data_IF_982062924946
#
_entry.id   IF_982062924946
#
_cell.length_a   1.000
_cell.length_b   1.000
_cell.length_c   1.000
_cell.angle_alpha   90.00
_cell.angle_beta   90.00
_cell.angle_gamma   90.00
#
_symmetry.space_group_name_H-M   'P 1'
#
loop_
_entity.id
_entity.type
_entity.pdbx_description
1 polymer ?
#
# COMPACT_ATOMS: atom_id res chain seq x y z
N UNK A 1 37.31 15.33 -8.71
CA UNK A 1 35.94 15.26 -9.28
C UNK A 1 35.88 14.36 -11.05
N UNK A 2 37.17 14.97 -11.41
CA UNK A 2 36.95 13.80 -12.80
C UNK A 2 37.35 12.14 -13.08
N UNK A 3 38.03 12.41 -11.76
CA UNK A 3 37.92 10.65 -11.02
C UNK A 3 36.91 10.03 -10.99
N UNK A 4 35.73 10.50 -10.04
CA UNK A 4 34.88 10.00 -9.51
C UNK A 4 34.03 9.67 -10.82
N UNK A 5 33.77 10.52 -11.67
CA UNK A 5 32.88 10.59 -13.12
C UNK A 5 33.10 9.25 -13.99
N UNK A 6 34.43 9.33 -13.77
CA UNK A 6 35.49 8.44 -14.67
C UNK A 6 34.80 6.55 -13.73
N UNK A 7 34.80 6.48 -12.64
CA UNK A 7 34.59 5.41 -11.88
C UNK A 7 33.14 4.78 -11.97
N UNK A 8 32.30 6.06 -11.91
CA UNK A 8 30.47 5.75 -11.72
C UNK A 8 30.07 5.50 -13.43
N UNK A 9 30.61 5.94 -14.57
CA UNK A 9 30.81 5.94 -16.05
C UNK A 9 31.25 3.54 -16.08
N UNK A 10 32.73 3.61 -15.71
CA UNK A 10 32.73 1.84 -15.12
C UNK A 10 31.82 1.27 -14.49
N UNK A 11 31.53 1.51 -13.67
CA UNK A 11 30.54 0.91 -12.89
C UNK A 11 28.88 0.94 -13.68
N UNK A 12 28.32 1.77 -13.89
CA UNK A 12 27.48 1.55 -14.85
C UNK A 12 27.65 1.15 -16.38
N UNK A 13 28.72 0.89 -16.88
CA UNK A 13 29.03 0.04 -17.92
C UNK A 13 28.84 -1.25 -18.00
N UNK A 14 29.53 -1.83 -16.26
CA UNK A 14 29.55 -3.06 -15.88
C UNK A 14 27.94 -3.83 -15.20
N UNK A 15 27.26 -2.55 -14.96
CA UNK A 15 26.01 -3.15 -14.74
C UNK A 15 25.14 -3.20 -16.02
N UNK A 16 25.11 -2.74 -17.23
CA UNK A 16 24.99 -3.18 -18.01
C UNK A 16 25.37 -4.53 -18.89
N UNK A 17 26.07 -4.68 -18.36
CA UNK A 17 26.55 -6.57 -19.00
C UNK A 17 25.73 -7.43 -18.63
N UNK A 18 24.99 -8.28 -18.89
CA UNK A 18 24.32 -9.30 -18.79
C UNK A 18 24.97 -10.02 -19.00
N UNK A 19 24.31 -10.95 -17.79
CA UNK A 19 25.10 -12.22 -16.43
C UNK A 19 23.79 -12.95 -16.91
N UNK A 20 23.54 -14.68 -17.11
CA UNK A 20 23.09 -15.53 -17.07
C UNK A 20 23.95 -16.34 -18.39
N UNK A 21 24.33 -16.12 -19.60
CA UNK A 21 24.53 -16.44 -20.48
C UNK A 21 24.76 -18.48 -20.32
N UNK A 22 24.27 -18.85 -21.44
CA UNK A 22 24.46 -20.45 -21.44
C UNK A 22 26.29 -20.78 -20.71
N UNK A 23 27.37 -20.07 -21.93
CA UNK A 23 28.79 -20.24 -21.86
C UNK A 23 28.97 -18.74 -21.41
N UNK A 24 29.59 -19.36 -20.17
CA UNK A 24 30.18 -17.86 -19.36
C UNK A 24 31.49 -17.42 -19.64
N UNK A 25 31.49 -16.49 -20.52
CA UNK A 25 32.56 -15.62 -20.66
C UNK A 25 33.40 -14.84 -19.29
N UNK A 26 34.98 -14.73 -19.96
CA UNK A 26 35.90 -13.73 -18.69
C UNK A 26 34.79 -13.14 -18.25
N UNK A 27 34.26 -12.11 -19.04
CA UNK A 27 34.12 -10.54 -18.77
C UNK A 27 32.44 -10.89 -18.10
N UNK A 28 31.92 -12.10 -18.36
CA UNK A 28 30.36 -12.25 -17.26
C UNK A 28 30.76 -12.35 -16.07
N UNK A 29 32.09 -13.70 -15.95
CA UNK A 29 32.42 -13.59 -14.15
C UNK A 29 32.73 -12.59 -13.57
N UNK A 30 33.42 -11.74 -14.42
CA UNK A 30 34.42 -10.34 -13.35
C UNK A 30 33.08 -9.56 -13.11
N UNK A 31 32.04 -9.00 -14.00
CA UNK A 31 30.74 -8.30 -14.17
C UNK A 31 30.06 -9.60 -13.11
N UNK A 32 29.83 -10.54 -12.76
CA UNK A 32 29.57 -11.14 -11.39
C UNK A 32 29.88 -10.83 -10.31
N UNK A 33 31.63 -11.09 -10.32
CA UNK A 33 32.15 -10.41 -8.91
C UNK A 33 32.06 -8.84 -8.70
N UNK A 34 31.79 -7.95 -9.48
CA UNK A 34 31.45 -6.85 -9.34
C UNK A 34 30.03 -6.69 -8.81
N UNK A 35 28.99 -7.06 -9.38
CA UNK A 35 27.90 -7.22 -8.55
C UNK A 35 28.04 -7.75 -7.62
N UNK A 36 28.54 -8.59 -7.09
CA UNK A 36 28.09 -8.97 -5.51
C UNK A 36 29.30 -8.21 -4.85
N UNK A 37 30.33 -7.54 -4.96
CA UNK A 37 31.26 -6.99 -3.76
C UNK A 37 31.29 -5.71 -4.26
N UNK A 38 30.51 -4.78 -4.89
CA UNK A 38 30.74 -3.45 -5.37
C UNK A 38 29.05 -2.92 -5.32
N UNK A 39 28.94 -2.33 -3.82
CA UNK A 39 27.16 -1.93 -4.10
C UNK A 39 26.75 -0.83 -5.24
N UNK A 40 27.90 -0.05 -5.57
CA UNK A 40 27.52 1.24 -6.54
C UNK A 40 27.25 0.43 -7.65
N UNK A 41 27.53 -0.53 -8.06
CA UNK A 41 27.20 -1.52 -9.00
C UNK A 41 26.36 -2.34 -9.17
N UNK A 42 26.45 -2.70 -8.09
CA UNK A 42 24.65 -3.83 -7.89
C UNK A 42 23.25 -2.47 -7.41
N UNK A 43 23.64 -1.75 -7.16
CA UNK A 43 22.77 -0.28 -7.37
C UNK A 43 22.35 0.62 -8.92
N UNK A 44 23.39 0.36 -9.56
CA UNK A 44 23.00 1.23 -11.24
C UNK A 44 22.31 -0.32 -11.95
N UNK A 45 22.32 -1.25 -11.52
CA UNK A 45 22.10 -2.45 -11.98
C UNK A 45 20.54 -2.69 -11.64
N UNK A 46 19.69 -1.95 -10.49
CA UNK A 46 18.47 -2.26 -10.16
C UNK A 46 17.95 -0.87 -10.85
N UNK A 47 18.51 0.24 -10.97
CA UNK A 47 18.19 1.38 -11.32
C UNK A 47 17.98 1.22 -12.74
N UNK A 48 18.54 0.78 -13.69
CA UNK A 48 18.69 -0.14 -14.84
C UNK A 48 17.62 -0.78 -15.24
N UNK A 49 17.12 -1.80 -14.22
CA UNK A 49 16.34 -2.80 -14.66
C UNK A 49 16.89 -4.15 -15.08
N UNK A 50 18.23 -4.19 -15.14
CA UNK A 50 19.05 -5.12 -16.43
C UNK A 50 18.65 -6.64 -15.74
N UNK A 51 17.67 -6.83 -15.92
CA UNK A 51 16.80 -8.08 -16.14
C UNK A 51 17.72 -9.33 -16.21
N UNK A 52 17.88 -10.29 -15.88
CA UNK A 52 18.57 -11.77 -15.73
C UNK A 52 18.08 -12.87 -16.65
N UNK A 53 18.26 -13.41 -17.80
CA UNK A 53 17.49 -14.58 -18.24
C UNK A 53 18.59 -15.42 -18.87
N UNK A 54 17.97 -16.49 -18.40
CA UNK A 54 19.23 -17.51 -18.63
C UNK A 54 19.10 -18.54 -17.55
N UNK A 55 20.03 -19.83 -17.85
CA UNK A 55 20.16 -21.09 -16.60
C UNK A 55 20.84 -21.26 -16.01
N UNK A 56 21.49 -20.06 -15.49
CA UNK A 56 22.21 -19.81 -14.00
C UNK A 56 21.19 -18.51 -13.52
N UNK A 57 21.70 -18.75 -12.21
CA UNK A 57 20.49 -18.04 -11.11
C UNK A 57 21.26 -16.82 -10.79
N UNK A 58 20.13 -15.58 -10.75
CA UNK A 58 21.36 -14.52 -10.78
C UNK A 58 22.45 -14.23 -9.65
N UNK A 59 23.73 -13.93 -9.71
CA UNK A 59 24.88 -13.59 -8.28
C UNK A 59 23.78 -13.38 -7.21
N UNK A 60 23.27 -12.60 -7.40
CA UNK A 60 22.22 -11.38 -6.07
C UNK A 60 21.05 -11.64 -6.48
N UNK A 61 20.12 -12.66 -5.04
CA UNK A 61 18.42 -12.40 -5.48
C UNK A 61 18.30 -10.76 -4.72
N UNK A 62 17.94 -9.86 -5.62
CA UNK A 62 17.08 -8.67 -5.26
C UNK A 62 15.57 -9.16 -4.29
N UNK A 63 15.27 -8.96 -3.57
CA UNK A 63 14.23 -9.67 -3.14
C UNK A 63 13.56 -7.35 -3.08
N UNK A 64 12.41 -7.18 -3.64
CA UNK A 64 11.73 -5.60 -3.54
C UNK A 64 10.55 -5.97 -2.99
N UNK A 65 10.25 -4.77 -2.24
CA UNK A 65 8.34 -4.88 -1.97
C UNK A 65 8.06 -4.53 -3.15
N UNK A 66 6.85 -5.91 -3.12
CA UNK A 66 5.80 -6.14 -4.16
C UNK A 66 4.79 -5.70 -4.50
N UNK A 67 5.00 -3.82 -4.24
CA UNK A 67 4.37 -2.87 -4.78
C UNK A 67 4.20 -2.48 -6.28
N UNK A 68 5.21 -3.31 -6.63
CA UNK A 68 5.49 -3.01 -8.41
C UNK A 68 4.59 -3.87 -8.67
N UNK A 69 4.21 -5.10 -8.37
CA UNK A 69 3.48 -5.85 -8.75
C UNK A 69 2.01 -5.91 -8.41
N UNK A 70 1.53 -6.04 -6.93
CA UNK A 70 0.20 -5.44 -6.00
C UNK A 70 0.69 -4.79 -4.52
N UNK A 71 0.09 -3.71 -4.60
CA UNK A 71 0.56 -2.87 -3.44
C UNK A 71 -0.61 -3.14 -2.82
N UNK A 72 -1.48 -3.83 -2.20
CA UNK A 72 -2.67 -3.84 -1.35
C UNK A 72 -2.06 -5.52 -0.31
N UNK A 73 -0.99 -6.01 -0.71
CA UNK A 73 -1.19 -7.39 -0.14
C UNK A 73 -2.24 -8.61 -0.09
N UNK A 74 -3.33 -8.23 -1.30
CA UNK A 74 -4.62 -9.35 -0.89
C UNK A 74 -4.67 -10.23 -1.94
N UNK A 75 -3.66 -10.63 -3.02
CA UNK A 75 -3.22 -11.92 -3.29
C UNK A 75 -2.92 -12.89 -2.28
N UNK A 76 -2.24 -12.95 -1.36
CA UNK A 76 -2.62 -14.19 -0.89
C UNK A 76 -3.21 -14.31 -0.25
N UNK A 77 -4.32 -12.95 0.26
CA UNK A 77 -4.98 -13.61 1.22
C UNK A 77 -6.22 -14.38 0.66
N UNK A 78 -6.46 -13.88 -0.79
CA UNK A 78 -7.55 -14.39 -1.94
C UNK A 78 -7.25 -15.57 -2.76
N UNK A 79 -5.76 -16.45 -2.32
CA UNK A 79 -5.20 -17.54 -2.41
C UNK A 79 -5.47 -18.32 -1.35
N UNK A 80 -5.63 -18.14 -0.22
CA UNK A 80 -6.33 -18.31 1.63
C UNK A 80 -7.42 -18.83 1.58
N UNK A 81 -8.78 -18.18 0.45
CA UNK A 81 -10.20 -18.17 0.41
C UNK A 81 -10.54 -17.75 1.38
N UNK A 82 -10.15 -16.48 2.05
CA UNK A 82 -10.47 -16.22 3.22
C UNK A 82 -11.83 -15.53 3.12
N UNK A 83 -12.79 -15.75 4.49
CA UNK A 83 -14.08 -15.46 4.83
C UNK A 83 -14.16 -13.79 4.21
N UNK A 84 -13.78 -13.02 5.37
CA UNK A 84 -14.04 -11.71 5.19
C UNK A 84 -12.08 -11.27 5.04
N UNK A 85 -12.00 -10.12 4.36
CA UNK A 85 -11.02 -8.92 4.11
C UNK A 85 -11.18 -7.80 4.42
N UNK A 86 -10.44 -7.32 5.20
CA UNK A 86 -10.25 -6.06 5.20
C UNK A 86 -9.11 -5.17 4.51
N UNK A 87 -9.07 -4.67 3.55
CA UNK A 87 -7.48 -3.50 3.19
C UNK A 87 -7.80 -1.87 3.55
N UNK A 88 -6.89 -1.64 3.89
CA UNK A 88 -6.45 -0.36 4.23
C UNK A 88 -5.67 0.41 2.87
N UNK A 89 -6.22 1.28 2.33
CA UNK A 89 -5.10 1.87 0.90
C UNK A 89 -5.11 3.19 1.74
N UNK A 90 -3.53 2.87 2.20
CA UNK A 90 -2.87 4.92 2.60
C UNK A 90 -1.94 4.71 0.93
N UNK A 91 -2.47 4.03 0.14
CA UNK A 91 -1.45 4.94 -1.04
C UNK A 91 -2.36 6.20 -1.68
N UNK A 92 -0.62 6.78 -2.48
CA UNK A 92 -1.04 8.16 -2.92
C UNK A 92 -2.16 8.05 -4.26
N UNK A 93 -2.94 8.61 -4.00
CA UNK A 93 -3.83 9.20 -4.99
C UNK A 93 -4.12 9.83 -5.76
N UNK A 94 -3.33 10.75 -6.96
CA UNK A 94 -2.81 11.98 -7.52
C UNK A 94 -4.93 12.65 -7.77
N UNK A 95 -5.35 11.64 -8.19
CA UNK A 95 -6.80 11.83 -8.73
C UNK A 95 -7.80 11.27 -8.19
N UNK A 96 -9.27 11.45 -7.73
CA UNK A 96 -10.32 10.52 -7.38
C UNK A 96 -10.82 9.19 -8.38
N UNK A 97 -10.00 9.72 -9.71
CA UNK A 97 -10.45 8.10 -10.34
C UNK A 97 -9.30 7.12 -10.10
N UNK A 98 -8.53 7.56 -9.60
CA UNK A 98 -7.41 6.23 -8.87
C UNK A 98 -7.19 5.69 -7.78
N UNK A 99 -8.76 5.98 -7.04
CA UNK A 99 -9.08 5.24 -6.41
C UNK A 99 -9.70 3.96 -6.42
N UNK A 100 -8.95 3.16 -5.90
CA UNK A 100 -9.96 1.55 -6.58
C UNK A 100 -8.98 1.06 -7.13
N UNK A 101 -8.00 1.56 -7.97
CA UNK A 101 -7.09 0.98 -8.83
C UNK A 101 -6.21 0.12 -8.60
N UNK A 102 -5.67 0.56 -7.80
CA UNK A 102 -4.53 -0.71 -6.76
C UNK A 102 -5.01 -2.01 -6.47
N UNK A 103 -6.92 -1.71 -6.30
CA UNK A 103 -7.13 -3.27 -5.86
C UNK A 103 -7.96 -3.73 -6.95
N UNK A 104 -8.35 -2.86 -8.48
CA UNK A 104 -8.19 -3.38 -9.45
C UNK A 104 -7.17 -4.21 -10.38
N UNK A 105 -6.11 -3.92 -10.04
CA UNK A 105 -5.15 -4.08 -10.59
C UNK A 105 -4.87 -5.53 -9.99
N UNK A 106 -4.87 -5.52 -8.19
CA UNK A 106 -4.45 -6.74 -7.72
C UNK A 106 -5.60 -7.98 -8.12
N UNK A 107 -6.99 -7.66 -7.99
CA UNK A 107 -7.85 -8.51 -8.43
C UNK A 107 -7.97 -8.67 -10.34
N UNK A 108 -7.32 -8.10 -11.01
CA UNK A 108 -6.81 -8.31 -12.46
C UNK A 108 -6.13 -9.18 -12.76
N UNK A 109 -5.02 -9.30 -11.58
CA UNK A 109 -4.14 -10.57 -11.69
C UNK A 109 -4.53 -11.89 -10.76
N UNK A 110 -5.96 -11.58 -9.73
CA UNK A 110 -5.90 -12.76 -9.24
C UNK A 110 -6.97 -13.82 -9.61
N UNK A 111 -7.58 -12.72 -11.23
CA UNK A 111 -8.39 -13.32 -11.63
C UNK A 111 -8.96 -12.94 -13.03
N UNK A 112 -8.97 -13.47 -14.36
CA UNK A 112 -9.52 -12.66 -15.56
C UNK A 112 -10.92 -11.98 -15.22
N UNK A 113 -11.47 -11.62 -14.48
CA UNK A 113 -12.67 -10.64 -13.92
C UNK A 113 -12.56 -9.34 -14.69
N UNK A 114 -13.43 -9.40 -15.53
CA UNK A 114 -14.03 -8.08 -16.10
C UNK A 114 -15.63 -8.17 -15.86
N UNK A 115 -16.30 -7.72 -14.85
CA UNK A 115 -17.49 -7.59 -14.90
C UNK A 115 -18.22 -6.61 -13.98
N UNK A 116 -18.57 -4.98 -13.86
CA UNK A 116 -19.44 -4.45 -13.31
C UNK A 116 -18.80 -3.92 -11.95
N UNK A 117 -17.97 -2.65 -12.13
CA UNK A 117 -17.65 -2.12 -11.50
C UNK A 117 -18.38 -0.51 -11.26
N UNK A 118 -19.89 -0.45 -10.69
CA UNK A 118 -20.75 0.30 -10.21
C UNK A 118 -20.62 1.77 -10.71
N UNK A 119 -21.00 2.15 -11.47
CA UNK A 119 -20.98 3.73 -11.72
C UNK A 119 -21.14 4.98 -11.08
N UNK A 120 -20.67 5.36 -11.11
CA UNK A 120 -20.53 7.07 -10.18
C UNK A 120 -21.04 8.09 -9.88
N UNK A 121 -21.58 8.12 -8.78
CA UNK A 121 -22.89 9.71 -8.76
C UNK A 121 -21.55 10.75 -8.20
N UNK A 122 -21.16 12.19 -8.40
CA UNK A 122 -20.87 13.15 -8.08
C UNK A 122 -21.72 13.35 -6.16
N UNK A 123 -20.61 13.71 -5.93
CA UNK A 123 -20.89 13.86 -3.98
C UNK A 123 -19.83 13.74 -3.01
N UNK A 124 -19.91 13.64 -1.47
CA UNK A 124 -19.24 13.27 -1.13
C UNK A 124 -19.21 11.75 -1.01
N UNK A 125 -17.91 10.86 -0.80
CA UNK A 125 -18.11 9.44 -0.69
C UNK A 125 -17.93 9.25 0.55
N UNK A 126 -18.08 8.09 0.47
CA UNK A 126 -17.72 7.07 2.02
C UNK A 126 -16.24 6.37 1.62
N UNK A 127 -15.48 6.44 2.61
CA UNK A 127 -14.31 6.05 3.14
C UNK A 127 -14.60 4.37 3.00
N UNK A 128 -15.66 3.65 2.84
CA UNK A 128 -15.46 2.29 2.78
C UNK A 128 -16.07 1.59 1.46
N UNK A 129 -16.14 0.59 0.58
CA UNK A 129 -16.54 -0.06 -0.39
C UNK A 129 -16.45 -1.69 0.42
N UNK A 130 -17.50 -2.44 -0.40
CA UNK A 130 -17.86 -3.69 0.04
C UNK A 130 -17.94 -4.46 -1.22
N UNK A 131 -16.89 -5.68 -1.66
CA UNK A 131 -17.26 -6.34 -2.78
C UNK A 131 -16.95 -7.85 -2.28
N UNK A 132 -18.14 -8.41 -3.36
CA UNK A 132 -18.19 -10.16 -3.09
C UNK A 132 -17.38 -10.74 -3.81
N UNK A 133 -16.98 -11.76 -3.29
CA UNK A 133 -15.83 -12.51 -4.22
C UNK A 133 -16.46 -13.80 -3.82
N UNK A 134 -16.03 -14.76 -4.52
CA UNK A 134 -16.32 -16.51 -5.46
C UNK A 134 -14.90 -16.94 -5.44
N UNK A 135 -14.85 -18.03 -4.53
CA UNK A 135 -13.87 -18.76 -4.76
C UNK A 135 -14.43 -20.21 -5.85
N UNK A 136 -13.73 -20.48 -6.77
CA UNK A 136 -13.46 -21.38 -7.79
C UNK A 136 -12.63 -22.94 -7.72
N UNK A 137 -12.89 -23.80 -8.27
CA UNK A 137 -11.66 -24.85 -8.09
C UNK A 137 -12.01 -25.03 -9.93
N UNK A 138 -10.95 -25.37 -10.64
CA UNK A 138 -10.75 -26.02 -11.83
C UNK A 138 -11.13 -27.24 -11.58
N UNK A 139 -11.98 -27.99 -12.36
CA UNK A 139 -12.46 -29.15 -12.86
C UNK A 139 -10.88 -29.45 -13.85
N UNK A 140 -10.73 -30.71 -13.40
CA UNK A 140 -9.40 -31.39 -13.94
C UNK A 140 -9.95 -32.10 -15.63
N UNK A 141 -11.12 -32.44 -15.55
CA UNK A 141 -11.88 -32.69 -16.59
C UNK A 141 -12.96 -32.65 -17.59
N UNK A 142 -12.82 -30.79 -16.95
CA UNK A 142 -13.92 -30.63 -17.51
C UNK A 142 -13.15 -28.32 -18.03
N UNK A 143 -13.96 -27.91 -18.87
CA UNK A 143 -13.55 -26.51 -18.96
C UNK A 143 -14.60 -25.60 -17.71
N UNK A 144 -15.18 -26.35 -17.07
CA UNK A 144 -16.17 -25.81 -15.87
C UNK A 144 -15.47 -25.78 -14.33
N UNK A 145 -15.70 -24.62 -13.77
CA UNK A 145 -15.48 -24.10 -12.45
C UNK A 145 -16.54 -24.50 -11.50
N UNK A 146 -16.46 -25.18 -10.62
CA UNK A 146 -16.87 -25.13 -9.43
C UNK A 146 -16.97 -24.23 -8.25
N UNK A 147 -17.77 -23.55 -8.03
CA UNK A 147 -18.08 -22.59 -6.86
C UNK A 147 -17.82 -23.71 -5.99
N UNK A 148 -16.64 -23.29 -4.68
CA UNK A 148 -16.16 -23.61 -3.61
C UNK A 148 -16.27 -22.80 -2.10
N UNK A 149 -16.55 -21.53 -2.55
CA UNK A 149 -16.46 -20.63 -1.66
C UNK A 149 -16.87 -19.36 -1.84
N UNK A 150 -17.12 -18.39 -0.90
CA UNK A 150 -17.75 -17.09 -1.15
C UNK A 150 -16.87 -16.54 0.68
N UNK A 151 -15.97 -14.79 0.17
CA UNK A 151 -15.89 -14.11 1.00
C UNK A 151 -15.66 -12.98 0.52
N UNK A 152 -15.95 -11.92 1.34
CA UNK A 152 -16.23 -10.35 1.04
C UNK A 152 -14.91 -9.59 1.60
N UNK A 153 -14.96 -8.43 0.64
CA UNK A 153 -13.49 -7.64 1.19
C UNK A 153 -14.37 -6.45 1.16
N UNK A 154 -13.98 -6.03 2.76
CA UNK A 154 -14.01 -4.42 3.13
C UNK A 154 -12.51 -3.60 2.56
N UNK A 155 -12.57 -2.41 1.80
CA UNK A 155 -12.09 -1.60 1.02
C UNK A 155 -11.98 -0.26 2.00
N UNK A 156 -11.32 0.12 2.66
CA UNK A 156 -10.86 1.42 2.90
C UNK A 156 -10.08 2.12 2.60
N UNK A 157 -10.76 3.52 2.38
CA UNK A 157 -10.20 4.35 2.02
C UNK A 157 -9.77 6.20 2.57
N UNK A 158 -8.68 6.08 3.40
CA UNK A 158 -8.46 7.52 4.04
C UNK A 158 -8.97 8.36 3.32
N UNK A 159 -9.84 9.58 4.12
CA UNK A 159 -10.09 10.81 3.08
C UNK A 159 -9.77 12.11 4.04
N UNK A 160 -9.49 12.93 3.80
CA UNK A 160 -9.56 14.64 4.26
C UNK A 160 -10.87 14.52 4.24
N UNK A 161 -10.51 15.27 5.99
CA UNK A 161 -11.93 15.74 6.62
C UNK A 161 -13.25 16.50 5.36
N UNK A 162 -12.70 16.74 4.95
CA UNK A 162 -13.66 18.08 3.92
C UNK A 162 -14.33 17.21 2.78
N UNK A 163 -13.89 16.41 2.65
CA UNK A 163 -14.67 15.09 1.25
C UNK A 163 -14.54 13.82 2.08
N UNK A 164 -14.48 13.47 3.12
CA UNK A 164 -15.04 12.27 3.89
C UNK A 164 -16.85 12.64 4.22
N UNK A 165 -17.74 11.44 4.41
CA UNK A 165 -18.46 11.56 4.65
C UNK A 165 -19.15 12.51 6.09
N UNK A 166 -19.42 13.19 6.44
CA UNK A 166 -19.62 13.81 7.82
C UNK A 166 -20.90 12.60 8.70
N UNK A 167 -20.69 11.84 9.66
CA UNK A 167 -21.49 10.39 9.57
C UNK A 167 -22.32 10.97 10.72
N UNK A 168 -22.18 11.47 11.84
CA UNK A 168 -22.40 11.81 13.45
C UNK A 168 -22.10 12.88 13.71
N UNK A 169 -22.01 13.51 15.44
CA UNK A 169 -21.20 14.51 15.90
C UNK A 169 -19.76 13.51 16.48
N UNK A 170 -18.50 14.75 16.97
CA UNK A 170 -17.47 14.43 17.21
C UNK A 170 -18.25 13.87 18.34
N UNK A 171 -16.96 12.49 18.06
CA UNK A 171 -16.69 11.28 19.22
C UNK A 171 -15.28 11.60 20.13
N UNK A 172 -15.50 11.71 21.65
CA UNK A 172 -14.33 11.28 22.10
C UNK A 172 -13.23 10.33 22.32
N UNK A 173 -12.30 10.09 22.40
CA UNK A 173 -11.43 8.37 22.72
C UNK A 173 -12.05 7.60 23.78
N UNK A 174 -12.27 8.32 24.76
CA UNK A 174 -13.80 7.42 25.89
C UNK A 174 -15.08 6.67 24.80
N UNK A 175 -15.64 7.43 23.70
CA UNK A 175 -16.40 7.17 23.52
C UNK A 175 -16.54 6.59 22.37
N UNK A 176 -15.01 6.46 21.51
CA UNK A 176 -14.92 5.67 20.70
C UNK A 176 -14.36 4.14 20.73
N UNK A 177 -13.52 4.42 21.80
CA UNK A 177 -13.26 3.03 22.46
C UNK A 177 -14.11 2.16 23.96
N UNK A 178 -15.15 2.92 24.10
CA UNK A 178 -16.32 2.56 25.18
C UNK A 178 -15.72 0.91 25.11
N UNK A 179 -16.00 0.21 24.09
CA UNK A 179 -16.25 -1.20 24.06
C UNK A 179 -14.65 -1.93 24.17
N UNK A 180 -13.79 -1.37 24.42
CA UNK A 180 -12.03 -1.80 24.41
C UNK A 180 -11.33 -1.13 25.61
N UNK A 181 -10.52 -1.71 26.48
CA UNK A 181 -10.08 -1.41 27.70
C UNK A 181 -8.65 -0.67 26.98
N UNK A 182 -8.82 -0.04 26.56
CA UNK A 182 -8.05 1.02 25.64
C UNK A 182 -7.42 2.39 25.93
N UNK A 183 -6.95 3.11 26.66
CA UNK A 183 -7.04 3.99 26.98
C UNK A 183 -5.86 4.93 26.34
N UNK A 184 -6.19 6.31 25.50
CA UNK A 184 -5.34 6.68 24.41
C UNK A 184 -4.86 7.70 25.11
N UNK A 185 -3.86 8.43 25.41
CA UNK A 185 -3.83 9.94 26.25
C UNK A 185 -3.83 10.93 24.69
N UNK A 186 -5.30 11.82 25.21
CA UNK A 186 -5.49 12.77 24.54
C UNK A 186 -4.46 13.62 24.32
N UNK A 187 -3.30 13.75 25.34
CA UNK A 187 -2.39 14.43 24.89
C UNK A 187 -1.60 14.11 24.07
N UNK A 188 -1.22 13.00 23.10
CA UNK A 188 -0.91 12.58 22.35
C UNK A 188 -0.96 11.87 21.16
N UNK A 189 -3.07 11.90 21.50
CA UNK A 189 -3.13 11.44 20.33
C UNK A 189 -4.16 12.60 19.82
N UNK A 190 -4.61 13.41 20.21
CA UNK A 190 -5.88 14.47 20.55
C UNK A 190 -6.62 13.91 21.23
N UNK A 191 -7.99 14.61 21.31
CA UNK A 191 -9.04 14.49 21.81
C UNK A 191 -10.06 13.35 21.22
N UNK A 192 -10.00 13.12 20.06
CA UNK A 192 -10.89 12.11 19.41
C UNK A 192 -10.59 11.76 18.12
N UNK A 193 -10.90 10.35 17.20
CA UNK A 193 -10.45 10.49 15.89
C UNK A 193 -10.73 11.07 14.77
N UNK A 194 -12.02 12.18 14.97
CA UNK A 194 -12.23 13.34 14.01
C UNK A 194 -11.29 14.89 14.02
N UNK A 195 -10.52 14.39 12.74
CA UNK A 195 -9.44 15.48 11.87
C UNK A 195 -10.30 16.68 11.86
N UNK A 196 -10.27 18.23 12.46
CA UNK A 196 -10.52 19.09 11.44
C UNK A 196 -9.88 19.39 10.15
N UNK A 197 -10.48 20.17 9.14
CA UNK A 197 -9.83 20.12 7.88
C UNK A 197 -9.04 21.24 8.53
N UNK A 198 -8.80 22.17 9.34
CA UNK A 198 -7.69 22.93 9.40
C UNK A 198 -6.35 22.00 10.27
N UNK A 199 -6.28 21.08 10.55
CA UNK A 199 -5.87 20.69 11.33
C UNK A 199 -4.62 19.56 10.47
N UNK A 200 -5.49 18.80 9.13
CA UNK A 200 -5.81 18.23 8.05
C UNK A 200 -4.72 18.73 6.98
N UNK A 201 -5.15 20.31 6.83
CA UNK A 201 -4.26 21.34 6.21
C UNK A 201 -2.45 21.58 6.78
N UNK A 202 -2.83 21.62 7.93
CA UNK A 202 -1.54 22.33 8.44
C UNK A 202 -0.29 20.88 8.29
N UNK A 203 -0.44 20.10 7.57
CA UNK A 203 0.18 18.81 7.96
C UNK A 203 1.16 18.76 6.66
N UNK A 204 2.06 19.77 6.11
CA UNK A 204 2.78 20.17 5.44
C UNK A 204 4.36 19.72 5.21
N UNK A 205 4.70 19.08 3.88
CA UNK A 205 6.39 18.86 4.51
C UNK A 205 6.36 17.45 5.26
N UNK A 206 7.39 16.88 5.57
CA UNK A 206 7.61 15.33 6.22
C UNK A 206 9.13 15.86 7.32
N UNK A 207 9.60 17.10 7.30
CA UNK A 207 11.25 17.30 7.48
C UNK A 207 11.09 17.17 9.28
N UNK A 208 10.18 18.42 9.96
CA UNK A 208 10.08 18.25 11.43
C UNK A 208 8.73 18.93 11.94
N UNK A 209 8.29 18.97 12.90
CA UNK A 209 7.01 19.78 13.18
C UNK A 209 7.47 21.18 12.76
N UNK A 210 8.24 21.81 12.57
CA UNK A 210 8.65 23.23 12.59
C UNK A 210 8.49 23.33 10.85
N UNK A 211 8.15 22.24 10.27
CA UNK A 211 7.94 22.45 9.02
C UNK A 211 6.56 22.59 8.78
N UNK A 212 5.28 22.34 9.77
CA UNK A 212 4.10 22.45 9.75
C UNK A 212 3.50 23.43 9.58
N UNK A 213 2.32 24.14 9.10
CA UNK A 213 1.73 24.81 8.42
C UNK A 213 1.15 25.31 7.34
N UNK A 214 0.74 26.01 6.72
CA UNK A 214 0.01 26.62 5.53
C UNK A 214 1.25 27.48 4.61
N UNK A 215 1.69 27.81 5.00
CA UNK A 215 3.20 29.12 4.22
C UNK A 215 3.68 27.51 3.60
N UNK A 216 3.85 28.02 2.21
CA UNK A 216 4.11 27.25 1.02
C UNK A 216 3.43 25.55 0.80
N UNK A 217 2.39 25.38 1.48
CA UNK A 217 1.57 24.15 1.30
C UNK A 217 1.55 23.80 -0.61
N UNK A 218 1.22 24.90 -1.32
CA UNK A 218 1.32 24.17 -2.74
C UNK A 218 2.61 23.30 -3.06
N UNK A 219 3.49 24.21 -2.61
CA UNK A 219 5.03 23.25 -2.73
C UNK A 219 5.24 22.07 -1.83
N UNK A 220 4.53 22.09 -0.70
CA UNK A 220 4.44 20.72 0.24
C UNK A 220 3.88 19.74 -0.85
N UNK A 221 2.53 20.71 -1.11
CA UNK A 221 1.47 18.92 -1.99
C UNK A 221 2.22 18.55 -3.25
N UNK A 222 2.98 19.35 -3.54
CA UNK A 222 4.09 18.98 -5.28
C UNK A 222 4.79 17.87 -4.61
N UNK A 223 6.01 18.07 -3.90
CA UNK A 223 7.11 17.25 -3.51
C UNK A 223 7.12 16.53 -2.61
N UNK A 224 5.39 16.66 -1.38
CA UNK A 224 5.06 15.35 -0.46
C UNK A 224 4.07 15.03 -0.41
N UNK A 225 2.87 15.47 -1.05
CA UNK A 225 1.62 15.30 -1.08
C UNK A 225 0.96 15.67 -0.61
N UNK A 226 -0.32 15.63 0.51
CA UNK A 226 -1.27 15.86 1.61
C UNK A 226 -1.93 15.25 2.18
N UNK A 227 -2.12 15.09 3.84
CA UNK A 227 -3.08 14.74 3.99
C UNK A 227 -4.52 14.01 3.48
N UNK A 228 -4.61 12.51 3.43
CA UNK A 228 -3.94 11.68 3.96
C UNK A 228 -3.15 10.87 2.97
N UNK A 229 -2.77 11.49 1.72
CA UNK A 229 -2.28 11.12 0.83
C UNK A 229 -0.57 11.36 0.87
N UNK A 230 0.00 11.47 1.75
CA UNK A 230 1.99 11.75 1.58
C UNK A 230 2.41 10.82 0.87
N UNK A 231 3.69 11.13 0.74
CA UNK A 231 4.38 10.21 -0.04
C UNK A 231 4.92 9.11 0.86
N UNK A 232 4.69 7.97 -0.13
CA UNK A 232 5.38 6.26 0.45
C UNK A 232 7.17 6.76 0.61
N UNK A 233 7.78 7.35 -0.11
CA UNK A 233 9.25 7.83 0.11
C UNK A 233 9.01 8.48 1.14
N UNK A 234 8.46 9.04 1.86
CA UNK A 234 8.90 10.08 3.49
C UNK A 234 8.62 8.88 4.56
N UNK A 235 9.47 8.07 4.37
CA UNK A 235 9.28 6.98 5.64
C UNK A 235 9.32 7.59 7.20
N UNK A 236 9.74 8.85 7.17
CA UNK A 236 9.30 9.74 8.46
C UNK A 236 8.55 10.58 8.46
N UNK A 237 7.57 9.92 9.05
CA UNK A 237 6.50 10.64 9.75
C UNK A 237 6.59 11.37 11.30
N UNK A 238 6.64 13.08 11.12
CA UNK A 238 6.35 13.70 12.22
C UNK A 238 5.46 13.06 13.23
N UNK A 239 5.60 13.14 14.72
CA UNK A 239 4.41 12.57 15.44
C UNK A 239 3.56 13.63 15.46
N UNK A 240 3.54 14.43 15.19
CA UNK A 240 2.00 15.28 14.77
C UNK A 240 1.26 14.57 13.80
N UNK A 241 2.06 13.90 12.44
CA UNK A 241 1.38 13.33 11.49
C UNK A 241 1.23 11.82 11.89
N UNK A 242 1.71 11.26 12.56
CA UNK A 242 1.47 10.21 13.05
C UNK A 242 0.22 9.94 13.60
N UNK A 243 0.26 10.84 14.59
CA UNK A 243 -1.16 11.02 15.48
C UNK A 243 -2.09 11.47 14.33
N UNK A 244 -1.74 12.35 13.16
CA UNK A 244 -3.65 12.04 12.57
C UNK A 244 -3.96 11.13 11.65
N UNK A 245 -2.41 10.66 11.10
CA UNK A 245 -2.72 9.04 10.21
C UNK A 245 -3.67 8.45 11.25
N UNK A 246 -3.16 8.24 12.79
CA UNK A 246 -3.66 6.88 13.39
C UNK A 246 -5.39 7.75 13.98
N UNK A 247 -5.51 8.61 14.09
CA UNK A 247 -7.28 9.53 14.34
C UNK A 247 -7.92 8.63 13.44
N UNK A 248 -7.08 9.27 11.47
CA UNK A 248 -7.52 8.73 10.46
C UNK A 248 -8.30 7.59 10.23
N UNK A 249 -7.40 6.48 11.16
CA UNK A 249 -7.50 4.85 10.83
C UNK A 249 -8.51 4.70 11.85
N UNK A 250 -8.82 4.92 12.98
CA UNK A 250 -10.03 4.90 13.77
C UNK A 250 -11.38 5.29 13.31
N UNK A 251 -11.12 6.60 12.81
CA UNK A 251 -12.35 7.16 11.76
C UNK A 251 -12.92 6.65 11.06
N UNK A 252 -11.80 6.05 10.28
CA UNK A 252 -12.44 5.51 9.03
C UNK A 252 -12.75 3.52 9.33
N UNK A 253 -12.29 3.78 10.21
CA UNK A 253 -12.45 2.19 10.60
C UNK A 253 -14.04 1.94 11.32
N UNK A 254 -14.64 3.24 12.21
CA UNK A 254 -15.46 3.20 12.53
C UNK A 254 -17.04 3.64 11.85
N UNK A 255 -16.38 4.17 10.52
CA UNK A 255 -17.39 4.49 9.34
C UNK A 255 -17.68 3.24 8.89
N UNK A 256 -16.65 3.14 8.42
CA UNK A 256 -16.65 1.63 8.02
C UNK A 256 -17.37 0.36 8.32
N UNK A 257 -17.38 0.68 10.00
CA UNK A 257 -18.04 -0.69 10.93
C UNK A 257 -17.37 -2.13 11.39
N UNK A 258 -15.68 -1.55 11.07
CA UNK A 258 -14.99 -2.80 10.68
C UNK A 258 -15.07 -3.86 12.14
N UNK A 259 -15.76 -3.22 12.90
CA UNK A 259 -15.76 -4.33 14.25
C UNK A 259 -16.83 -5.31 13.66
N UNK A 260 -17.91 -4.40 13.41
CA UNK A 260 -18.84 -5.99 12.80
C UNK A 260 -18.87 -6.68 11.53
N UNK A 261 -18.24 -5.95 10.62
CA UNK A 261 -17.88 -6.57 9.27
C UNK A 261 -17.13 -8.21 9.98
N UNK A 262 -16.01 -7.81 10.69
CA UNK A 262 -15.10 -8.71 11.37
C UNK A 262 -15.68 -9.86 11.80
N UNK A 263 -16.58 -9.63 13.39
CA UNK A 263 -17.61 -9.98 14.09
C UNK A 263 -18.71 -11.14 13.50
N UNK A 264 -19.06 -10.83 12.25
CA UNK A 264 -20.38 -11.23 11.76
C UNK A 264 -20.04 -12.81 11.16
N UNK A 265 -18.71 -13.48 11.47
CA UNK A 265 -18.59 -14.86 11.20
C UNK A 265 -17.20 -15.62 11.70
N UNK A 266 -17.31 -15.41 13.05
CA UNK A 266 -17.03 -16.57 14.19
C UNK A 266 -17.83 -17.71 14.13
N UNK A 267 -18.46 -18.18 12.58
CA UNK A 267 -18.34 -19.68 13.04
C UNK A 267 -17.39 -20.18 12.20
N UNK A 268 -16.57 -21.54 12.91
CA UNK A 268 -15.39 -22.06 12.40
C UNK A 268 -15.66 -22.77 11.62
N UNK A 269 -15.20 -22.91 10.18
CA UNK A 269 -14.33 -24.29 9.90
C UNK A 269 -12.42 -23.43 9.96
N UNK A 270 -12.13 -23.65 10.98
CA UNK A 270 -10.85 -23.95 11.18
C UNK A 270 -9.75 -22.73 10.06
N UNK A 271 -9.10 -22.05 9.92
CA UNK A 271 -7.74 -21.27 10.04
C UNK A 271 -7.92 -19.62 10.32
N UNK A 272 -7.15 -19.43 11.19
CA UNK A 272 -7.17 -18.04 12.04
C UNK A 272 -7.15 -17.48 11.23
N UNK A 273 -7.50 -15.84 11.67
CA UNK A 273 -7.50 -14.51 11.22
C UNK A 273 -6.01 -13.99 11.55
N UNK A 274 -5.26 -13.95 10.40
CA UNK A 274 -4.41 -13.19 9.81
C UNK A 274 -4.31 -11.68 9.89
N UNK A 275 -4.00 -11.04 10.58
CA UNK A 275 -3.97 -9.93 10.29
C UNK A 275 -2.66 -9.27 9.61
N UNK A 276 -2.93 -8.52 8.31
CA UNK A 276 -1.54 -8.00 8.06
C UNK A 276 -1.90 -6.42 7.83
#
# INVERSE_FOLDING_TARGET
>A
MMIHFGICLIFSLLALVPTGGKNVRRLERLTRWFTINVSSVHYYRLMMNTTKTGPKPPPVLSLTDDDHVENLGILPLLKLRLGNIVVVDGGRSNLEKDYGKSLLIALNIAADIRDNFVERIPGSKPSDYKFKVHYYDKNVNSDGKTKVGEGEILYIVPRHPDKAVKTTPYVTWEEALRDMDEDLEAGLWGAGPELSSEEANRLTFCCCECCHGNTCRSLSEALCGVFPQHSTNHQFFTPTMFAAYHREGYRASMEARVAEFVSNRQQPSALGTIFV
#
